data_IF_025288168510
#
_entry.id   IF_025288168510
#
_cell.length_a   1.000
_cell.length_b   1.000
_cell.length_c   1.000
_cell.angle_alpha   90.00
_cell.angle_beta   90.00
_cell.angle_gamma   90.00
#
_symmetry.space_group_name_H-M   'P 1'
#
loop_
_entity.id
_entity.type
_entity.pdbx_description
1 polymer ?
#
# COMPACT_ATOMS: atom_id res chain seq x y z
N UNK A 1 9.17 1.74 -18.17
CA UNK A 1 8.90 2.04 -17.42
C UNK A 1 7.02 1.84 -17.23
N UNK A 2 6.65 0.54 -16.54
CA UNK A 2 5.61 0.16 -16.37
C UNK A 2 5.01 0.76 -14.84
N UNK A 3 3.89 1.68 -14.71
CA UNK A 3 2.65 1.64 -13.55
C UNK A 3 2.95 0.38 -12.78
N UNK A 4 3.28 0.64 -11.83
CA UNK A 4 2.73 -0.71 -10.35
C UNK A 4 1.68 -0.17 -9.53
N UNK A 5 0.72 -0.88 -9.97
CA UNK A 5 -0.80 -0.76 -9.33
C UNK A 5 -0.42 -1.81 -8.05
N UNK A 6 -1.03 -1.08 -7.19
CA UNK A 6 -0.85 -1.56 -5.53
C UNK A 6 -2.12 -2.23 -5.08
N UNK A 7 -2.30 -2.76 -4.57
CA UNK A 7 -3.83 -3.53 -3.60
C UNK A 7 -3.63 -2.58 -2.44
N UNK A 8 -4.14 -1.79 -1.87
CA UNK A 8 -4.23 -0.84 -0.52
C UNK A 8 -4.24 -2.42 0.74
N UNK A 9 -3.36 -2.02 1.58
CA UNK A 9 -3.63 -3.17 3.29
C UNK A 9 -5.09 -2.30 3.68
N UNK A 10 -6.15 -2.79 3.54
CA UNK A 10 -7.40 -2.38 4.50
C UNK A 10 -7.19 -2.93 6.17
N UNK A 11 -7.37 -2.20 6.69
CA UNK A 11 -7.89 -2.22 8.81
C UNK A 11 -8.99 -1.85 9.00
N UNK A 12 -9.79 -2.90 9.46
CA UNK A 12 -11.19 -3.33 10.25
C UNK A 12 -10.64 -2.34 11.74
N UNK A 13 -11.16 -1.20 11.84
CA UNK A 13 -11.18 -1.11 12.97
C UNK A 13 -12.79 -0.50 13.80
N UNK A 14 -13.25 -0.47 14.78
CA UNK A 14 -14.70 -0.18 15.36
C UNK A 14 -15.18 1.23 14.84
N UNK A 15 -14.31 2.19 14.45
CA UNK A 15 -14.70 3.37 14.19
C UNK A 15 -14.94 3.81 13.07
N UNK A 16 -14.54 2.29 12.00
CA UNK A 16 -14.68 2.47 10.57
C UNK A 16 -16.17 2.39 9.89
N UNK A 17 -16.02 2.87 8.56
CA UNK A 17 -17.49 3.05 7.87
C UNK A 17 -17.69 2.55 6.66
N UNK A 18 -18.41 2.75 5.87
CA UNK A 18 -18.25 2.41 4.44
C UNK A 18 -17.78 3.36 3.18
N UNK A 19 -17.69 3.75 3.33
CA UNK A 19 -17.22 5.17 2.69
C UNK A 19 -16.04 5.14 1.89
N UNK A 20 -15.04 4.23 2.44
CA UNK A 20 -14.11 3.73 1.48
C UNK A 20 -14.60 2.84 0.27
N UNK A 21 -15.44 2.20 0.40
CA UNK A 21 -16.05 1.23 -0.34
C UNK A 21 -16.85 1.83 -1.22
N UNK A 22 -17.88 2.55 -0.37
CA UNK A 22 -18.88 3.34 -1.54
C UNK A 22 -18.44 4.72 -2.27
N UNK A 23 -17.59 5.43 -1.90
CA UNK A 23 -16.71 6.76 -2.77
C UNK A 23 -15.73 6.02 -3.83
N UNK A 24 -14.84 4.73 -3.15
CA UNK A 24 -13.42 4.79 -4.02
C UNK A 24 -13.41 3.66 -4.01
N UNK A 25 -14.54 2.86 -4.33
CA UNK A 25 -14.35 1.21 -4.51
C UNK A 25 -13.66 0.28 -3.97
N UNK A 26 -12.75 0.31 -3.10
CA UNK A 26 -12.36 -0.74 -2.38
C UNK A 26 -12.76 -1.77 -2.23
N UNK A 27 -12.56 -2.76 -2.47
CA UNK A 27 -13.04 -4.46 -2.45
C UNK A 27 -12.43 -4.75 -1.42
N UNK A 28 -13.36 -4.95 0.02
CA UNK A 28 -12.93 -5.32 1.29
C UNK A 28 -14.07 -6.12 1.56
N UNK A 29 -13.95 -7.25 2.18
CA UNK A 29 -15.34 -8.46 2.59
C UNK A 29 -15.46 -7.81 4.11
N UNK A 30 -15.12 -6.70 4.92
CA UNK A 30 -15.82 -6.86 5.57
C UNK A 30 -15.79 -5.49 6.51
N UNK A 31 -16.57 -4.88 7.04
CA UNK A 31 -17.55 -3.72 7.10
C UNK A 31 -17.92 -3.67 9.00
N UNK A 32 -17.24 -2.67 9.60
CA UNK A 32 -16.95 -1.88 8.92
C UNK A 32 -15.33 -1.74 9.09
N UNK A 33 -14.59 -1.17 7.74
CA UNK A 33 -13.44 -1.06 7.43
C UNK A 33 -13.14 0.47 7.89
N UNK A 34 -12.14 0.93 8.26
CA UNK A 34 -11.55 2.30 8.76
C UNK A 34 -10.19 3.24 7.94
N UNK A 35 -9.55 2.05 7.53
CA UNK A 35 -8.29 2.78 7.09
C UNK A 35 -7.81 1.66 6.00
N UNK A 36 -7.68 2.45 4.60
CA UNK A 36 -6.98 1.82 3.66
C UNK A 36 -5.64 2.49 3.36
N UNK A 37 -4.41 1.48 3.56
CA UNK A 37 -3.01 1.79 3.33
C UNK A 37 -3.27 1.49 2.09
N UNK A 38 -2.86 2.66 1.35
CA UNK A 38 -2.19 2.84 -0.20
C UNK A 38 -1.06 2.35 -1.04
N UNK A 39 -0.14 3.34 -0.29
CA UNK A 39 0.96 2.83 -0.03
C UNK A 39 1.68 2.97 1.25
N UNK A 40 2.07 1.72 1.07
CA UNK A 40 2.59 1.26 2.67
C UNK A 40 3.88 0.35 2.14
N UNK A 41 4.55 0.52 3.11
CA UNK A 41 5.57 -0.47 3.33
C UNK A 41 5.63 -1.17 4.91
N UNK A 42 4.95 -0.82 5.57
CA UNK A 42 4.85 -1.20 7.27
C UNK A 42 4.23 -2.53 7.23
N UNK A 43 5.31 -3.56 8.11
CA UNK A 43 5.04 -4.30 8.07
C UNK A 43 3.64 -5.07 8.34
N UNK A 44 2.79 -4.45 9.29
CA UNK A 44 1.50 -4.56 9.72
C UNK A 44 0.49 -4.60 8.74
N UNK A 45 0.84 -3.86 7.47
CA UNK A 45 0.15 -3.83 6.42
C UNK A 45 0.86 -3.20 5.37
N UNK A 46 1.60 -4.08 4.58
CA UNK A 46 2.73 -3.98 3.32
C UNK A 46 1.37 -3.48 2.19
N UNK A 47 1.59 -2.76 1.24
CA UNK A 47 0.73 -2.66 -0.30
C UNK A 47 1.25 -3.79 -0.76
N UNK A 48 0.57 -4.40 -1.45
CA UNK A 48 0.50 -5.60 -2.62
C UNK A 48 0.60 -5.12 -4.05
N UNK A 49 1.96 -5.50 -4.65
CA UNK A 49 1.74 -4.93 -6.63
C UNK A 49 0.96 -6.16 -6.69
N UNK A 50 -0.40 -5.99 -7.96
CA UNK A 50 -0.82 -6.59 -8.28
C UNK A 50 -1.51 -6.60 -9.86
N UNK A 51 -0.24 -5.83 -10.67
CA UNK A 51 0.62 -6.18 -11.85
C UNK A 51 1.95 -6.54 -12.25
N UNK A 52 2.36 -7.26 -14.01
CA UNK A 52 3.03 -7.01 -14.23
C UNK A 52 4.43 -8.48 -13.35
N UNK A 53 5.43 -8.25 -13.71
CA UNK A 53 6.48 -9.44 -13.24
C UNK A 53 6.87 -9.78 -12.04
N UNK A 54 6.16 -8.33 -11.02
CA UNK A 54 5.95 -8.20 -9.87
C UNK A 54 4.61 -8.58 -8.91
N UNK A 55 4.01 -9.06 -9.76
CA UNK A 55 2.41 -9.16 -9.19
C UNK A 55 2.37 -10.37 -8.03
N UNK A 56 1.71 -10.13 -6.89
CA UNK A 56 1.55 -10.93 -5.71
C UNK A 56 2.56 -10.64 -4.76
N UNK A 57 3.89 -9.48 -5.00
CA UNK A 57 4.86 -9.20 -4.30
C UNK A 57 4.53 -7.99 -3.25
N UNK A 58 4.70 -7.91 -2.37
CA UNK A 58 4.76 -6.62 -1.53
C UNK A 58 5.52 -5.34 -2.30
N UNK A 59 5.66 -4.08 -1.70
CA UNK A 59 5.89 -3.04 -2.06
C UNK A 59 7.62 -3.08 -1.87
N UNK A 60 7.64 -3.85 -0.28
CA UNK A 60 9.00 -3.53 -0.06
C UNK A 60 9.82 -4.98 -0.12
N UNK A 61 9.18 -5.92 -0.43
CA UNK A 61 10.12 -7.09 -1.24
C UNK A 61 10.36 -6.33 -2.44
N UNK A 62 9.68 -5.73 -3.73
CA UNK A 62 10.22 -5.24 -4.50
C UNK A 62 11.37 -4.13 -4.56
N UNK A 63 11.48 -3.36 -3.70
CA UNK A 63 12.71 -2.57 -3.19
C UNK A 63 13.57 -3.24 -2.85
N UNK A 64 13.18 -4.31 -2.00
CA UNK A 64 14.54 -5.03 -1.87
C UNK A 64 15.05 -6.04 -2.65
N UNK A 65 14.55 -6.29 -4.10
CA UNK A 65 15.26 -6.79 -5.01
C UNK A 65 15.64 -6.08 -6.27
N UNK A 66 15.02 -4.99 -6.48
CA UNK A 66 15.24 -4.28 -7.42
C UNK A 66 16.35 -3.02 -6.90
N UNK A 67 16.53 -2.77 -5.23
CA UNK A 67 17.14 -2.17 -4.82
C UNK A 67 16.66 -0.66 -4.49
N UNK A 68 17.49 0.41 -3.48
CA UNK A 68 17.33 1.80 -3.83
C UNK A 68 17.06 2.74 -5.05
N UNK A 69 17.83 2.17 -6.01
CA UNK A 69 17.44 2.84 -7.10
C UNK A 69 16.21 3.29 -7.61
N UNK A 70 15.29 2.56 -7.40
CA UNK A 70 14.02 2.60 -7.50
C UNK A 70 13.28 3.75 -6.91
N UNK A 71 13.68 4.05 -5.91
CA UNK A 71 12.99 5.31 -5.01
C UNK A 71 14.01 6.66 -5.18
N UNK A 72 14.92 6.77 -6.13
CA UNK A 72 15.33 7.72 -6.84
C UNK A 72 16.64 8.28 -5.55
N UNK A 73 17.48 9.16 -5.71
CA UNK A 73 18.68 9.23 -4.88
C UNK A 73 18.22 10.37 -3.86
N UNK A 74 17.22 11.14 -3.58
CA UNK A 74 16.51 11.80 -2.22
C UNK A 74 16.10 10.64 -1.23
N UNK A 75 15.76 9.27 -1.75
CA UNK A 75 15.28 8.39 -0.40
C UNK A 75 16.53 7.90 -0.10
N UNK A 76 17.54 7.94 -0.57
CA UNK A 76 19.21 7.31 0.02
C UNK A 76 19.14 7.75 1.76
N UNK A 77 18.34 8.70 1.86
CA UNK A 77 18.84 9.43 2.89
C UNK A 77 18.22 8.59 4.16
N UNK A 78 16.93 7.76 3.87
CA UNK A 78 16.26 6.84 4.73
C UNK A 78 16.42 5.68 4.85
N UNK A 79 16.63 5.26 5.74
CA UNK A 79 16.73 3.44 5.83
C UNK A 79 15.87 2.88 5.43
N UNK A 80 14.29 3.29 5.65
CA UNK A 80 12.96 2.45 5.53
C UNK A 80 12.37 3.46 4.41
N UNK A 81 11.49 3.31 4.07
CA UNK A 81 10.24 3.78 2.76
C UNK A 81 9.76 4.80 3.39
N UNK A 82 9.92 6.52 3.00
CA UNK A 82 9.06 7.68 4.25
C UNK A 82 8.08 7.79 4.04
N UNK A 83 7.67 7.48 3.01
CA UNK A 83 6.12 8.21 3.08
C UNK A 83 5.00 6.37 3.21
N UNK A 84 4.14 7.22 4.06
CA UNK A 84 2.93 6.01 4.47
C UNK A 84 1.35 6.85 3.60
N UNK A 85 0.84 6.72 2.89
CA UNK A 85 -0.24 6.87 2.10
C UNK A 85 -1.25 6.28 2.52
N UNK A 86 -2.50 6.33 3.68
CA UNK A 86 -3.46 6.01 3.96
C UNK A 86 -4.79 7.22 3.81
N UNK A 87 -6.12 5.97 3.58
CA UNK A 87 -7.11 7.08 4.10
C UNK A 87 -7.95 6.09 4.87
N UNK A 88 -9.12 7.03 5.42
CA UNK A 88 -9.58 6.52 6.21
C UNK A 88 -11.09 6.94 6.14
N UNK A 89 -12.04 5.79 6.12
CA UNK A 89 -13.44 5.63 5.94
C UNK A 89 -14.27 6.90 6.80
#
# INVERSE_FOLDING_TARGET
>A
MTVLKLKPACKDDLWGGERLWTEYGIDYDRTPFAEAWMLSCHPDGPSTIVNGPYAGKTLQQYIDEEGQEVLGTHCRRFRDFPIHLSSSA
#
